data_IF_593853736115
#
_entry.id   IF_593853736115
#
_cell.length_a   1.000
_cell.length_b   1.000
_cell.length_c   1.000
_cell.angle_alpha   90.00
_cell.angle_beta   90.00
_cell.angle_gamma   90.00
#
_symmetry.space_group_name_H-M   'P 1'
#
loop_
_entity.id
_entity.type
_entity.pdbx_description
1 polymer ?
#
# COMPACT_ATOMS: atom_id res chain seq x y z
N UNK A 1 -8.00 -6.22 -8.68
CA UNK A 1 -7.90 -6.53 -7.15
C UNK A 1 -9.39 -5.72 -5.87
N UNK A 2 -9.98 -6.73 -5.55
CA UNK A 2 -10.51 -5.57 -4.79
C UNK A 2 -10.73 -4.56 -3.89
N UNK A 3 -11.35 -3.00 -3.59
CA UNK A 3 -11.40 -2.27 -2.40
C UNK A 3 -12.53 -2.31 -2.22
N UNK A 4 -11.84 -2.50 -0.26
CA UNK A 4 -12.68 -2.81 0.65
C UNK A 4 -12.75 -1.80 1.66
N UNK A 5 -13.90 -1.63 2.12
CA UNK A 5 -14.17 -0.82 3.52
C UNK A 5 -14.62 -1.93 4.62
N UNK A 6 -14.00 -2.55 5.34
CA UNK A 6 -14.01 -3.50 6.24
C UNK A 6 -14.43 -4.69 5.60
N UNK A 7 -15.93 -4.84 5.59
CA UNK A 7 -16.35 -6.42 4.82
C UNK A 7 -17.24 -5.78 3.55
N UNK A 8 -17.48 -4.29 2.97
CA UNK A 8 -18.10 -4.17 1.84
C UNK A 8 -16.73 -3.93 0.48
N UNK A 9 -17.76 -4.65 -0.22
CA UNK A 9 -16.78 -3.93 -1.80
C UNK A 9 -17.10 -3.14 -2.46
N UNK A 10 -16.43 -1.89 -2.20
CA UNK A 10 -16.34 -0.76 -2.95
C UNK A 10 -16.10 0.00 -4.60
N UNK A 11 -15.01 -0.84 -4.71
CA UNK A 11 -14.23 -0.66 -5.82
C UNK A 11 -13.59 -1.43 -6.19
N UNK A 12 -13.20 -1.90 -7.56
CA UNK A 12 -12.41 -3.24 -8.17
C UNK A 12 -11.36 -2.07 -8.88
N UNK A 13 -9.85 -2.20 -8.32
CA UNK A 13 -8.63 -1.52 -9.43
C UNK A 13 -8.68 -3.20 -10.39
N UNK A 14 -8.35 -2.43 -11.57
CA UNK A 14 -7.81 -3.56 -12.52
C UNK A 14 -6.30 -2.96 -13.30
N UNK A 15 -5.51 -4.15 -13.50
CA UNK A 15 -4.26 -3.19 -14.37
C UNK A 15 -4.57 -4.35 -15.31
N UNK A 16 -4.32 -3.52 -16.65
CA UNK A 16 -4.25 -4.25 -17.89
C UNK A 16 -2.68 -4.01 -18.02
N UNK A 17 -2.30 -5.75 -19.02
CA UNK A 17 -0.76 -5.91 -19.66
C UNK A 17 -0.93 -5.91 -20.54
N UNK A 18 0.27 -5.46 -21.23
CA UNK A 18 0.48 -5.83 -22.25
C UNK A 18 0.84 -7.56 -22.35
N UNK A 19 0.55 -7.99 -23.12
CA UNK A 19 0.33 -9.74 -23.36
C UNK A 19 1.70 -10.20 -23.65
N UNK A 20 2.43 -9.66 -24.68
CA UNK A 20 3.84 -9.72 -25.06
C UNK A 20 5.06 -9.47 -23.99
N UNK A 21 5.29 -8.29 -23.17
CA UNK A 21 6.01 -7.59 -22.43
C UNK A 21 5.55 -7.99 -21.06
N UNK A 22 4.14 -8.20 -20.58
CA UNK A 22 4.02 -7.93 -19.35
C UNK A 22 3.65 -6.89 -18.30
N UNK A 23 4.44 -5.87 -19.09
CA UNK A 23 4.58 -4.42 -18.39
C UNK A 23 2.83 -3.71 -18.55
N UNK A 24 2.94 -2.88 -17.65
CA UNK A 24 1.86 -2.18 -17.32
C UNK A 24 1.10 -1.41 -18.66
N UNK A 25 -0.03 -1.36 -18.76
CA UNK A 25 -0.50 -0.52 -19.34
C UNK A 25 -1.58 0.65 -19.27
N UNK A 26 -2.24 0.14 -18.37
CA UNK A 26 -3.52 1.10 -17.70
C UNK A 26 -3.45 0.64 -16.35
N UNK A 27 -3.71 1.49 -15.31
CA UNK A 27 -4.48 1.19 -14.46
C UNK A 27 -5.96 1.80 -14.67
N UNK A 28 -7.21 0.85 -14.10
CA UNK A 28 -8.79 1.50 -14.06
C UNK A 28 -8.97 1.11 -12.67
N UNK A 29 -9.81 2.01 -11.70
CA UNK A 29 -10.84 1.80 -11.32
C UNK A 29 -11.89 1.57 -11.71
N UNK A 30 -12.71 0.66 -10.96
CA UNK A 30 -14.55 0.44 -11.62
C UNK A 30 -15.54 0.51 -10.29
N UNK A 31 -16.08 1.65 -10.28
CA UNK A 31 -16.60 1.48 -8.98
C UNK A 31 -16.07 3.03 -8.37
N UNK A 32 -15.85 3.50 -7.18
CA UNK A 32 -15.83 4.55 -5.94
C UNK A 32 -14.84 3.83 -5.04
N UNK A 33 -13.93 3.97 -4.92
CA UNK A 33 -13.58 3.19 -3.70
C UNK A 33 -13.49 3.46 -2.56
N UNK A 34 -13.86 5.13 -2.03
CA UNK A 34 -14.41 6.00 -1.08
C UNK A 34 -12.94 5.42 -0.02
N UNK A 35 -13.55 5.34 1.36
CA UNK A 35 -12.04 4.86 1.85
C UNK A 35 -11.91 3.79 1.86
N UNK A 36 -12.21 3.12 0.94
CA UNK A 36 -11.92 1.69 1.20
C UNK A 36 -10.03 1.29 0.77
N UNK A 37 -9.38 0.20 1.19
CA UNK A 37 -8.09 -0.04 0.35
C UNK A 37 -8.12 -1.60 -0.05
N UNK A 38 -7.40 -2.41 -0.42
CA UNK A 38 -6.72 -3.54 -1.38
C UNK A 38 -6.39 -3.77 0.47
N UNK A 39 -7.28 -4.65 0.99
CA UNK A 39 -6.68 -5.26 2.36
C UNK A 39 -5.93 -7.34 2.32
N UNK A 40 -4.86 -7.48 1.55
CA UNK A 40 -4.69 -8.32 1.52
C UNK A 40 -4.35 -9.56 2.29
N UNK A 41 -4.15 -9.14 3.47
CA UNK A 41 -4.47 -9.57 4.93
C UNK A 41 -4.44 -8.78 6.41
N UNK A 42 -4.56 -9.32 7.89
CA UNK A 42 -4.58 -8.40 8.65
C UNK A 42 -5.87 -8.17 8.74
N UNK A 43 -7.07 -8.35 8.74
CA UNK A 43 -8.63 -8.30 9.23
C UNK A 43 -8.44 -8.35 10.80
N UNK A 44 -8.61 -7.22 11.76
CA UNK A 44 -8.58 -7.53 12.71
C UNK A 44 -7.09 -7.46 13.82
N UNK A 45 -5.81 -6.85 12.46
CA UNK A 45 -4.71 -6.65 13.07
C UNK A 45 -4.53 -5.59 14.44
N UNK A 46 -3.72 -5.31 15.46
CA UNK A 46 -3.32 -4.36 15.95
C UNK A 46 -2.36 -3.12 15.35
N UNK A 47 -1.55 -3.73 14.03
CA UNK A 47 -0.39 -3.63 13.71
C UNK A 47 -0.73 -3.99 12.39
N UNK A 48 -0.66 -2.54 11.33
CA UNK A 48 -0.90 -2.77 10.11
C UNK A 48 0.11 -1.89 9.40
N UNK A 49 0.70 -2.43 8.47
CA UNK A 49 1.01 -1.32 7.67
C UNK A 49 0.13 -0.88 6.51
N UNK A 50 0.57 0.51 5.92
CA UNK A 50 -0.07 0.92 4.38
C UNK A 50 0.84 1.50 3.34
N UNK A 51 0.64 1.54 2.46
CA UNK A 51 1.21 1.59 1.22
C UNK A 51 0.65 1.89 0.26
N UNK A 52 1.20 2.87 -1.19
CA UNK A 52 0.15 3.17 -2.32
C UNK A 52 0.11 2.26 -2.68
N UNK A 53 0.78 1.54 -3.43
CA UNK A 53 1.08 0.52 -4.10
C UNK A 53 0.45 -1.17 -3.81
N UNK A 54 0.04 -1.70 -4.66
CA UNK A 54 -0.92 -3.26 -4.61
C UNK A 54 0.76 -4.36 -4.30
N UNK A 55 2.12 -3.66 -5.38
CA UNK A 55 2.92 -4.28 -5.27
C UNK A 55 4.06 -4.18 -3.93
N UNK A 56 4.09 -2.72 -3.78
CA UNK A 56 4.76 -2.27 -2.42
C UNK A 56 4.19 -2.99 -1.50
N UNK A 57 2.77 -3.38 -1.30
CA UNK A 57 2.31 -3.55 0.31
C UNK A 57 2.31 -4.90 0.07
N UNK A 58 2.00 -6.08 -1.04
CA UNK A 58 2.95 -7.33 -0.97
C UNK A 58 4.43 -7.55 -1.28
N UNK A 59 5.18 -6.58 -1.07
CA UNK A 59 6.68 -6.82 -1.36
C UNK A 59 6.84 -6.68 0.31
N UNK A 60 6.48 -5.72 1.28
CA UNK A 60 6.44 -5.31 2.31
C UNK A 60 6.25 -6.45 3.48
N UNK A 61 5.15 -7.22 3.04
CA UNK A 61 4.40 -7.97 3.92
C UNK A 61 5.20 -9.43 4.36
N UNK A 62 6.00 -9.53 2.48
CA UNK A 62 6.34 -10.60 2.87
C UNK A 62 8.42 -10.62 3.21
N UNK A 63 8.75 -9.25 2.78
CA UNK A 63 10.01 -9.02 4.25
C UNK A 63 9.87 -8.46 5.08
N UNK A 64 8.74 -8.17 6.03
CA UNK A 64 8.61 -7.54 7.53
C UNK A 64 7.68 -8.42 7.89
N UNK A 65 7.07 -9.37 7.53
CA UNK A 65 5.94 -10.24 8.38
C UNK A 65 4.76 -9.52 8.57
N UNK A 66 4.79 -8.11 8.38
CA UNK A 66 3.51 -7.55 8.94
C UNK A 66 2.37 -7.35 7.91
N UNK A 67 1.48 -7.26 7.89
CA UNK A 67 0.07 -7.08 7.00
C UNK A 67 0.16 -5.83 6.66
N UNK A 68 0.17 -5.98 5.31
CA UNK A 68 0.34 -4.13 4.58
C UNK A 68 -1.27 -4.29 3.45
N UNK A 69 -1.77 -2.96 3.73
CA UNK A 69 -2.91 -2.91 2.76
C UNK A 69 -2.40 -1.83 1.90
N UNK A 70 -3.18 -1.22 0.68
CA UNK A 70 -2.77 -0.84 -0.56
C UNK A 70 -3.94 0.12 -0.34
N UNK A 71 -3.76 1.46 -0.40
CA UNK A 71 -4.43 2.46 -0.82
C UNK A 71 -4.50 3.03 -2.35
N UNK A 72 -3.98 2.26 -3.01
CA UNK A 72 -4.06 1.87 -4.50
C UNK A 72 -3.87 3.63 -5.31
N UNK A 73 -2.62 4.36 -4.36
CA UNK A 73 -2.84 5.78 -5.36
C UNK A 73 -2.53 6.35 -3.76
N UNK A 74 -1.11 7.24 -4.32
CA UNK A 74 -0.80 8.05 -2.81
C UNK A 74 -1.61 9.36 -2.21
N UNK A 75 -2.14 9.60 -3.35
CA UNK A 75 -3.08 10.56 -3.39
C UNK A 75 -4.50 10.39 -2.02
N UNK A 76 -4.35 9.33 -2.09
CA UNK A 76 -5.65 8.09 -1.17
C UNK A 76 -5.04 7.64 0.11
N UNK A 77 -3.58 7.38 0.38
CA UNK A 77 -2.95 7.32 1.66
C UNK A 77 -3.43 7.69 2.86
N UNK A 78 -4.32 9.41 2.66
CA UNK A 78 -5.14 9.54 4.10
C UNK A 78 -6.70 9.08 4.08
N UNK A 79 -6.94 8.21 3.24
CA UNK A 79 -8.46 8.57 2.66
C UNK A 79 -9.18 7.17 3.73
N UNK A 80 -8.07 5.81 3.83
CA UNK A 80 -8.82 4.77 3.85
C UNK A 80 -9.41 4.40 5.48
N UNK A 81 -9.79 3.74 5.80
CA UNK A 81 -10.82 3.82 6.63
C UNK A 81 -9.71 2.06 7.45
N UNK A 82 -9.38 2.90 8.35
CA UNK A 82 -8.28 1.66 9.10
C UNK A 82 -9.35 1.58 10.75
N UNK A 83 -8.95 0.17 10.66
CA UNK A 83 -9.72 -0.17 12.00
C UNK A 83 -9.41 0.90 13.73
N UNK A 84 -10.52 0.91 14.33
CA UNK A 84 -9.95 1.65 15.59
C UNK A 84 -9.22 1.00 16.07
N UNK A 85 -8.59 -0.56 16.52
CA UNK A 85 -7.90 -1.40 16.90
C UNK A 85 -6.76 -1.43 16.75
N UNK A 86 -6.50 -0.55 16.16
CA UNK A 86 -4.82 -0.21 15.59
C UNK A 86 -4.08 0.46 16.67
N UNK A 87 -2.74 -0.27 17.38
CA UNK A 87 -2.23 0.40 17.97
C UNK A 87 -0.49 0.82 17.71
N UNK A 88 -0.97 0.16 16.48
CA UNK A 88 0.18 0.83 15.52
C UNK A 88 0.14 0.56 13.76
N UNK A 89 0.45 1.68 13.48
CA UNK A 89 0.43 1.79 11.81
C UNK A 89 2.00 2.86 10.87
N UNK A 90 2.23 1.42 9.95
CA UNK A 90 3.43 1.65 9.30
C UNK A 90 3.12 2.63 8.04
N UNK A 91 3.70 3.40 7.57
CA UNK A 91 3.62 4.31 6.56
C UNK A 91 4.79 3.65 5.95
N UNK A 92 4.41 2.38 5.08
CA UNK A 92 5.10 1.72 3.91
C UNK A 92 5.58 2.49 2.80
N UNK A 93 6.12 3.75 2.68
CA UNK A 93 5.93 4.59 1.32
C UNK A 93 7.26 4.00 0.28
N UNK A 94 6.75 4.40 -0.95
CA UNK A 94 7.44 5.00 -1.93
C UNK A 94 8.60 6.09 -1.65
N UNK A 95 9.97 5.67 -2.03
CA UNK A 95 11.03 6.56 -2.15
C UNK A 95 11.15 7.34 -3.16
N UNK A 96 10.25 7.89 -2.89
CA UNK A 96 10.00 9.46 -3.97
C UNK A 96 9.38 10.74 -3.46
N UNK A 97 9.41 11.79 -3.78
CA UNK A 97 8.58 13.30 -3.30
C UNK A 97 7.39 12.98 -3.29
N UNK A 98 6.32 12.21 -3.93
CA UNK A 98 5.15 12.28 -3.87
C UNK A 98 4.88 10.59 -2.72
N UNK A 99 5.35 9.81 -2.61
CA UNK A 99 5.28 9.12 -0.99
C UNK A 99 5.53 9.64 -0.04
N UNK A 100 6.55 10.82 0.29
CA UNK A 100 7.09 11.76 1.16
C UNK A 100 5.59 12.13 2.06
N UNK A 101 5.10 12.77 0.72
CA UNK A 101 4.06 14.04 0.98
C UNK A 101 2.82 12.85 1.25
N UNK A 102 2.92 12.09 0.49
CA UNK A 102 1.72 11.02 0.67
C UNK A 102 1.96 10.57 2.99
N UNK A 103 2.98 10.02 2.92
CA UNK A 103 2.84 9.56 4.22
C UNK A 103 2.67 10.64 5.35
N UNK A 104 3.16 11.94 5.37
CA UNK A 104 3.09 13.14 5.79
C UNK A 104 1.73 13.44 6.20
N UNK A 105 1.00 13.65 5.15
CA UNK A 105 -0.55 13.51 4.90
C UNK A 105 -1.27 12.27 6.03
N UNK A 106 -1.19 11.39 5.50
CA UNK A 106 -1.73 10.05 5.98
C UNK A 106 -1.21 10.20 7.90
N UNK A 107 -0.53 10.69 8.05
CA UNK A 107 0.58 10.58 9.59
C UNK A 107 0.13 11.80 10.52
N UNK A 108 -0.56 12.81 9.40
CA UNK A 108 -1.24 13.94 9.95
C UNK A 108 -2.94 13.22 10.57
N UNK A 109 -3.48 13.15 9.57
CA UNK A 109 -4.72 12.52 9.00
C UNK A 109 -4.90 11.46 9.99
N UNK A 110 -4.26 10.30 10.32
CA UNK A 110 -4.79 9.30 11.50
C UNK A 110 -4.49 9.16 12.33
N UNK A 111 -3.72 10.43 12.81
CA UNK A 111 -2.81 10.55 14.55
C UNK A 111 -4.14 10.81 15.47
N UNK A 112 -4.00 9.90 16.35
CA UNK A 112 -5.03 9.94 17.50
C UNK A 112 -4.51 8.93 18.74
N UNK A 113 -4.81 8.92 19.98
CA UNK A 113 -4.50 8.54 21.16
C UNK A 113 -4.72 7.17 20.83
N UNK A 114 -3.48 6.89 21.05
CA UNK A 114 -3.07 5.34 21.09
C UNK A 114 -2.68 3.92 20.15
N UNK A 115 -2.54 5.14 18.75
CA UNK A 115 -1.84 5.10 17.43
C UNK A 115 -0.64 5.52 17.92
N UNK A 116 0.49 4.73 17.29
CA UNK A 116 1.97 5.09 17.07
C UNK A 116 2.00 5.19 15.26
N UNK A 117 2.41 6.11 14.92
CA UNK A 117 2.24 5.99 13.28
C UNK A 117 3.99 6.49 12.89
N UNK A 118 4.17 5.52 11.93
CA UNK A 118 5.99 5.42 11.89
C UNK A 118 5.67 5.97 10.36
N UNK A 119 7.11 6.32 9.56
CA UNK A 119 7.07 5.96 8.19
C UNK A 119 8.38 5.11 8.06
N UNK A 120 8.71 4.01 6.87
CA UNK A 120 9.70 3.56 6.42
C UNK A 120 9.75 3.68 4.85
N UNK A 121 10.59 3.79 4.60
CA UNK A 121 11.03 3.43 3.01
C UNK A 121 12.44 2.89 2.84
N UNK A 122 12.30 2.42 1.64
CA UNK A 122 13.25 1.42 1.15
C UNK A 122 14.65 1.96 0.87
N UNK A 123 16.05 1.06 0.97
CA UNK A 123 17.19 1.99 1.28
C UNK A 123 17.43 1.93 -0.31
N UNK A 124 18.26 3.08 -0.82
CA UNK A 124 18.76 2.94 -2.12
C UNK A 124 17.74 2.59 -3.51
N UNK A 125 16.48 2.26 -3.12
CA UNK A 125 15.84 2.02 -4.56
C UNK A 125 14.45 2.35 -4.64
N UNK A 126 13.74 2.70 -5.15
CA UNK A 126 11.91 3.02 -5.46
C UNK A 126 11.06 2.83 -4.85
N UNK A 127 10.91 1.69 -4.27
CA UNK A 127 10.12 0.80 -3.89
C UNK A 127 10.72 -0.53 -3.18
N UNK A 128 9.46 -0.43 -2.28
CA UNK A 128 9.35 -2.20 -1.74
C UNK A 128 9.41 -3.53 -2.70
N UNK A 129 8.57 -3.43 -3.95
CA UNK A 129 9.04 -4.33 -4.75
C UNK A 129 10.38 -4.49 -5.22
N UNK A 130 10.87 -3.44 -5.32
CA UNK A 130 12.28 -3.54 -6.18
C UNK A 130 13.26 -4.27 -4.95
N UNK A 131 13.29 -4.14 -3.78
CA UNK A 131 13.69 -4.46 -2.50
C UNK A 131 13.57 -6.16 -2.61
N UNK A 132 12.25 -6.34 -3.30
CA UNK A 132 12.04 -7.82 -3.11
C UNK A 132 12.35 -7.93 -3.97
N UNK A 133 12.61 -7.92 -5.70
CA UNK A 133 12.99 -8.27 -6.58
C UNK A 133 14.91 -8.72 -6.54
N UNK A 134 15.22 -7.56 -5.75
CA UNK A 134 16.54 -7.90 -5.40
C UNK A 134 17.02 -9.10 -4.46
N UNK A 135 16.13 -8.81 -3.52
CA UNK A 135 16.40 -10.25 -2.82
C UNK A 135 16.36 -11.49 -3.49
N UNK A 136 15.36 -11.83 -4.55
CA UNK A 136 15.56 -13.20 -5.48
C UNK A 136 16.15 -12.58 -6.57
N UNK A 137 16.96 -11.94 -6.53
CA UNK A 137 17.90 -11.72 -7.69
C UNK A 137 16.84 -11.97 -9.26
N UNK A 138 16.03 -11.21 -8.87
CA UNK A 138 15.11 -10.72 -10.22
C UNK A 138 15.50 -9.74 -10.56
N UNK A 139 16.55 -9.68 -11.55
CA UNK A 139 16.45 -8.46 -12.26
C UNK A 139 15.70 -8.05 -13.42
N UNK A 140 14.85 -7.13 -13.56
CA UNK A 140 13.84 -6.76 -14.73
C UNK A 140 15.20 -5.94 -15.44
N UNK A 141 15.14 -7.20 -16.75
CA UNK A 141 16.00 -6.42 -17.53
C UNK A 141 15.34 -5.18 -18.24
N UNK A 142 15.79 -3.89 -18.36
CA UNK A 142 15.74 -2.70 -18.67
C UNK A 142 15.41 -2.24 -19.96
#
# INVERSE_FOLDING_TARGET
MAVREGRRLTAIQRIFLDPVTGYYRKKLMLGRPGRGAWQGAGQGATVLALAEGLETAHAFTLLEGVPCWASLGARRLDQILLPNSLTKLILAADNDVEGELAAERAALRYARPGLEIMRVVPQGVKDWAKVLEARHGISSVR
#
